data_IF_100303365619
#
_entry.id   IF_100303365619
#
_cell.length_a   1.000
_cell.length_b   1.000
_cell.length_c   1.000
_cell.angle_alpha   90.00
_cell.angle_beta   90.00
_cell.angle_gamma   90.00
#
_symmetry.space_group_name_H-M   'P 1'
#
loop_
_entity.id
_entity.type
_entity.pdbx_description
1 polymer ?
#
# COMPACT_ATOMS: atom_id res chain seq x y z
N UNK A 1 -2.30 -24.02 -1.14
CA UNK A 1 -1.16 -22.72 -0.38
C UNK A 1 -1.56 -21.33 -0.08
N UNK A 2 -1.71 -21.10 1.22
CA UNK A 2 -2.31 -20.14 1.40
C UNK A 2 -1.14 -18.80 0.52
N UNK A 3 -1.10 -18.37 -0.08
CA UNK A 3 -0.67 -16.73 -0.42
C UNK A 3 -0.49 -16.26 0.51
N UNK A 4 1.20 -15.72 0.90
CA UNK A 4 1.58 -15.11 1.88
C UNK A 4 1.10 -13.79 1.63
N UNK A 5 0.77 -12.88 2.78
CA UNK A 5 0.31 -11.14 2.60
C UNK A 5 1.13 -10.49 3.31
N UNK A 6 1.48 -9.33 2.80
CA UNK A 6 2.27 -8.67 3.63
C UNK A 6 1.20 -7.16 4.10
N UNK A 7 1.12 -6.97 5.03
CA UNK A 7 0.06 -6.01 5.42
C UNK A 7 0.27 -4.59 6.25
N UNK A 8 0.05 -3.51 5.82
CA UNK A 8 0.35 -2.08 6.37
C UNK A 8 -0.37 -1.48 6.34
N UNK A 9 -0.80 -0.30 7.50
CA UNK A 9 -1.36 1.07 7.61
C UNK A 9 -0.83 2.16 6.77
N UNK A 10 0.82 2.19 6.56
CA UNK A 10 1.66 3.50 6.43
C UNK A 10 1.53 3.57 4.61
N UNK A 11 0.35 4.66 4.56
CA UNK A 11 0.48 5.60 3.54
C UNK A 11 1.61 5.99 2.60
N UNK A 12 2.87 6.13 3.12
CA UNK A 12 3.94 6.17 2.41
C UNK A 12 4.71 5.80 1.70
N UNK A 13 4.75 3.91 2.38
CA UNK A 13 4.84 2.76 2.23
C UNK A 13 4.35 1.92 1.33
N UNK A 14 3.08 2.44 1.16
CA UNK A 14 2.06 1.67 0.51
C UNK A 14 2.48 2.23 -1.18
N UNK A 15 2.46 4.07 -0.90
CA UNK A 15 2.83 5.11 -2.10
C UNK A 15 4.00 4.20 -2.84
N UNK A 16 5.43 3.99 -1.68
CA UNK A 16 6.53 3.60 -2.55
C UNK A 16 6.57 2.56 -3.21
N UNK A 17 5.74 1.36 -2.60
CA UNK A 17 5.53 -0.19 -3.17
C UNK A 17 4.83 -0.11 -4.35
N UNK A 18 3.95 0.82 -4.36
CA UNK A 18 2.99 0.76 -5.63
C UNK A 18 4.18 1.62 -6.70
N UNK A 19 4.51 2.61 -6.46
CA UNK A 19 5.52 3.48 -7.16
C UNK A 19 6.26 2.08 -7.92
N UNK A 20 6.79 1.12 -7.11
CA UNK A 20 7.67 0.23 -7.38
C UNK A 20 7.06 -0.77 -8.28
N UNK A 21 6.00 -1.36 -8.43
CA UNK A 21 5.40 -1.73 -9.52
C UNK A 21 4.58 -2.89 -8.93
N UNK A 22 4.19 -2.45 -7.09
CA UNK A 22 3.16 -3.59 -6.63
C UNK A 22 1.78 -2.99 -6.33
N UNK A 23 1.11 -3.35 -6.60
CA UNK A 23 0.08 -3.17 -6.22
C UNK A 23 -0.43 -4.09 -5.34
N UNK A 24 -1.63 -3.32 -4.12
CA UNK A 24 -2.17 -3.39 -3.05
C UNK A 24 -3.78 -3.90 -3.58
N UNK A 25 -4.09 -4.63 -2.62
CA UNK A 25 -5.61 -4.77 -2.08
C UNK A 25 -5.86 -4.35 -0.84
N UNK A 26 -6.72 -3.48 -1.20
CA UNK A 26 -7.17 -2.12 0.07
C UNK A 26 -8.20 -2.92 0.17
N UNK A 27 -8.30 -3.03 1.72
CA UNK A 27 -9.65 -3.63 2.78
C UNK A 27 -9.48 -2.85 3.75
N UNK A 28 -10.84 -2.66 4.33
CA UNK A 28 -11.52 -2.50 5.85
C UNK A 28 -10.89 -3.11 6.74
N UNK A 29 -10.30 -2.62 7.80
CA UNK A 29 -10.16 -3.14 9.04
C UNK A 29 -11.30 -4.08 9.36
N UNK A 30 -11.62 -4.86 10.28
CA UNK A 30 -13.01 -5.20 10.55
C UNK A 30 -13.77 -4.39 11.69
N UNK A 31 -12.46 -4.31 13.05
CA UNK A 31 -12.65 -3.70 13.98
C UNK A 31 -12.23 -1.93 14.12
N UNK A 32 -11.28 -1.82 13.00
CA UNK A 32 -11.33 -0.27 13.10
C UNK A 32 -11.80 0.40 12.16
N UNK A 33 -12.54 1.79 11.81
CA UNK A 33 -12.48 2.82 10.78
C UNK A 33 -11.13 2.80 9.77
N UNK A 34 -10.63 2.22 9.58
CA UNK A 34 -9.29 2.22 9.12
C UNK A 34 -8.90 1.31 7.78
N UNK A 35 -8.53 1.46 7.02
CA UNK A 35 -7.53 0.90 5.38
C UNK A 35 -6.23 0.03 5.48
N UNK A 36 -6.50 -0.94 5.23
CA UNK A 36 -5.14 -1.75 5.69
C UNK A 36 -4.84 -2.13 3.65
N UNK A 37 -3.32 -2.12 3.53
CA UNK A 37 -2.86 -2.05 2.55
C UNK A 37 -2.51 -3.63 2.08
N UNK A 38 -3.24 -4.67 1.57
CA UNK A 38 -2.60 -6.17 1.46
C UNK A 38 -1.49 -6.05 -0.02
N UNK A 39 -0.61 -6.64 0.10
CA UNK A 39 0.48 -6.96 -0.83
C UNK A 39 0.83 -8.52 -0.85
N UNK A 40 0.60 -9.16 -2.43
CA UNK A 40 1.23 -10.74 -1.97
C UNK A 40 2.65 -10.53 -1.93
N UNK A 41 2.82 -10.90 -0.77
CA UNK A 41 4.32 -11.44 -0.34
C UNK A 41 5.17 -11.86 -1.24
N UNK A 42 6.06 -10.94 -1.70
CA UNK A 42 7.17 -11.91 -2.83
C UNK A 42 8.58 -11.17 -2.20
N UNK A 43 10.06 -12.05 -2.80
CA UNK A 43 11.18 -11.38 -2.49
C UNK A 43 11.26 -10.15 -2.84
N UNK A 44 11.08 -9.87 -4.24
CA UNK A 44 11.27 -8.43 -4.50
C UNK A 44 10.39 -7.22 -4.04
N UNK A 45 8.85 -7.33 -3.47
CA UNK A 45 8.15 -7.04 -2.15
C UNK A 45 9.51 -6.59 -0.98
N UNK A 46 9.69 -8.11 -0.59
CA UNK A 46 10.73 -7.81 0.80
C UNK A 46 12.15 -6.87 0.32
N UNK A 47 12.84 -7.24 -0.77
CA UNK A 47 13.81 -6.08 -1.00
C UNK A 47 13.30 -4.69 -0.89
N UNK A 48 12.21 -4.28 -2.06
CA UNK A 48 11.53 -2.99 -2.43
C UNK A 48 10.95 -2.08 -0.63
N UNK A 49 11.04 -3.24 0.31
CA UNK A 49 10.63 -2.61 1.68
C UNK A 49 11.82 -2.13 2.18
N UNK A 50 12.60 -3.21 1.77
CA UNK A 50 14.52 -2.85 2.86
C UNK A 50 14.61 -1.81 1.87
N UNK A 51 14.69 -1.63 0.57
CA UNK A 51 15.18 -0.22 0.13
C UNK A 51 14.15 1.07 0.32
N UNK A 52 12.95 0.87 0.70
CA UNK A 52 12.35 1.95 1.05
C UNK A 52 12.96 2.51 2.55
N UNK A 53 13.21 1.60 3.61
CA UNK A 53 13.77 2.02 5.01
C UNK A 53 14.96 2.53 4.62
N UNK A 54 15.68 2.17 3.63
CA UNK A 54 17.16 2.22 3.50
C UNK A 54 17.26 3.90 3.01
N UNK A 55 16.22 4.45 2.67
CA UNK A 55 16.02 6.20 2.41
C UNK A 55 16.48 5.80 0.99
N UNK A 56 15.95 5.10 0.10
CA UNK A 56 15.86 4.65 -1.64
C UNK A 56 14.74 6.00 -2.20
N UNK A 57 15.56 6.71 -3.18
CA UNK A 57 14.66 7.78 -3.90
C UNK A 57 13.59 6.96 -5.04
N UNK A 58 12.35 7.11 -5.17
CA UNK A 58 11.57 7.22 -5.95
C UNK A 58 11.50 8.85 -6.92
N UNK A 59 10.73 8.72 -7.95
CA UNK A 59 10.16 10.10 -8.70
C UNK A 59 9.04 10.79 -7.65
N UNK A 60 9.28 12.06 -7.06
CA UNK A 60 8.37 12.92 -6.35
C UNK A 60 6.92 13.08 -6.99
N UNK A 61 7.29 13.71 -8.17
CA UNK A 61 5.96 13.22 -8.78
C UNK A 61 5.05 12.38 -8.84
N UNK A 62 5.31 11.36 -9.48
CA UNK A 62 5.16 10.18 -9.16
C UNK A 62 4.54 9.59 -7.64
N UNK A 63 5.20 9.33 -6.62
CA UNK A 63 5.17 9.52 -4.87
C UNK A 63 4.14 10.21 -5.13
N UNK A 64 3.63 11.30 -5.36
CA UNK A 64 2.61 11.97 -5.04
C UNK A 64 1.20 11.73 -5.31
N UNK A 65 1.56 11.45 -6.55
CA UNK A 65 0.21 11.24 -7.71
C UNK A 65 -0.41 9.73 -6.65
N UNK A 66 0.60 8.82 -6.65
CA UNK A 66 -0.04 7.73 -6.18
C UNK A 66 -0.08 7.78 -4.40
N UNK A 67 0.81 8.41 -4.36
CA UNK A 67 -0.01 8.69 -2.48
C UNK A 67 -1.47 9.63 -2.13
N UNK A 68 -1.68 10.45 -3.14
CA UNK A 68 -3.06 10.86 -3.36
C UNK A 68 -4.68 9.94 -3.62
N UNK A 69 -3.97 9.23 -4.53
CA UNK A 69 -5.00 7.75 -4.95
C UNK A 69 -5.35 6.89 -3.92
N UNK A 70 -3.79 6.91 -3.33
CA UNK A 70 -4.47 5.25 -2.22
C UNK A 70 -4.87 6.34 -1.32
N UNK A 71 -4.72 7.51 -0.95
CA UNK A 71 -5.53 8.07 0.41
C UNK A 71 -6.90 7.70 0.18
N UNK A 72 -7.37 8.66 -1.10
CA UNK A 72 -9.08 8.32 -1.40
C UNK A 72 -9.70 7.34 -1.77
N UNK A 73 -8.66 5.83 -1.88
CA UNK A 73 -9.31 4.65 -2.08
C UNK A 73 -9.26 4.04 -0.38
N UNK A 74 -8.40 4.18 0.30
CA UNK A 74 -8.52 3.90 1.71
C UNK A 74 -9.59 4.79 2.37
N UNK A 75 -9.65 6.19 2.27
CA UNK A 75 -11.02 6.68 3.00
C UNK A 75 -12.23 6.46 2.59
N UNK A 76 -12.55 5.97 1.27
CA UNK A 76 -13.67 4.70 0.74
C UNK A 76 -14.03 3.86 1.67
N UNK A 77 -12.64 2.88 1.38
CA UNK A 77 -12.59 1.71 2.10
C UNK A 77 -12.96 2.04 3.29
N UNK A 78 -12.52 3.29 4.62
CA UNK A 78 -12.61 2.87 6.02
C UNK A 78 -13.90 3.02 6.40
N UNK A 79 -14.75 4.38 5.24
CA UNK A 79 -16.28 4.43 5.34
C UNK A 79 -17.10 3.03 5.34
N UNK A 80 -16.86 2.09 4.50
CA UNK A 80 -17.57 0.81 4.06
C UNK A 80 -18.00 0.94 2.06
N UNK A 81 -17.05 1.94 1.89
CA UNK A 81 -17.51 1.61 0.17
C UNK A 81 -16.77 0.67 -0.41
N UNK A 82 -16.69 0.52 -1.84
CA UNK A 82 -15.84 -0.55 -2.12
C UNK A 82 -14.71 0.31 -2.65
N UNK A 83 -13.68 -0.33 -3.10
CA UNK A 83 -12.38 0.46 -3.44
C UNK A 83 -12.54 0.84 -4.64
N UNK A 84 -12.34 1.95 -5.91
CA UNK A 84 -12.34 2.46 -6.99
C UNK A 84 -11.25 1.64 -7.91
#
# INVERSE_FOLDING_TARGET
MSNKVFRTEALDLAAYLVTAGFEPNIVRAPLERRAIFEFTETEELRLAIVSYEGGASLPAKRLLNIRNRLYREASQVAKGGAAL
#
